data_IF_401213241320
#
_entry.id   IF_401213241320
#
_cell.length_a   1.000
_cell.length_b   1.000
_cell.length_c   1.000
_cell.angle_alpha   90.00
_cell.angle_beta   90.00
_cell.angle_gamma   90.00
#
_symmetry.space_group_name_H-M   'P 1'
#
loop_
_entity.id
_entity.type
_entity.pdbx_description
1 polymer ?
#
# COMPACT_ATOMS: atom_id res chain seq x y z
N UNK A 1 28.53 22.21 5.98
CA UNK A 1 27.71 22.43 5.05
C UNK A 1 27.16 21.83 4.28
N UNK A 2 25.98 21.16 4.54
CA UNK A 2 25.47 19.76 3.49
C UNK A 2 24.93 20.32 3.30
N UNK A 3 25.16 20.61 1.44
CA UNK A 3 24.74 20.60 -0.07
C UNK A 3 23.22 19.54 0.00
N UNK A 4 22.07 20.15 0.29
CA UNK A 4 20.72 19.97 -0.35
C UNK A 4 20.79 20.34 -1.16
N UNK A 5 21.31 20.53 -2.35
CA UNK A 5 21.23 20.25 -3.52
C UNK A 5 20.65 19.51 -4.75
N UNK A 6 19.16 20.08 -5.47
CA UNK A 6 18.84 18.93 -6.68
C UNK A 6 19.79 18.60 -7.24
N UNK A 7 20.23 17.31 -7.56
CA UNK A 7 21.08 16.82 -8.89
C UNK A 7 20.07 16.08 -10.05
N UNK A 8 20.52 16.56 -10.95
CA UNK A 8 20.69 16.13 -12.51
C UNK A 8 21.59 15.51 -12.96
N UNK A 9 21.40 14.20 -13.20
CA UNK A 9 22.28 13.16 -13.53
C UNK A 9 21.44 13.02 -15.13
N UNK A 10 22.55 13.67 -16.59
CA UNK A 10 22.05 13.77 -17.73
C UNK A 10 22.22 12.12 -18.16
N UNK A 11 21.33 11.83 -19.01
CA UNK A 11 21.34 10.36 -19.24
C UNK A 11 22.80 9.74 -20.10
N UNK A 12 23.29 10.73 -20.91
CA UNK A 12 24.55 10.81 -21.55
C UNK A 12 25.69 9.81 -20.68
N UNK A 13 24.97 9.79 -19.65
CA UNK A 13 26.47 9.56 -18.57
C UNK A 13 26.36 8.73 -17.85
N UNK A 14 24.72 8.05 -18.24
CA UNK A 14 24.77 6.63 -17.50
C UNK A 14 25.24 5.47 -18.49
N UNK A 15 25.89 4.22 -17.65
CA UNK A 15 25.82 2.70 -18.36
C UNK A 15 24.77 2.50 -18.93
N UNK A 16 25.18 2.41 -20.22
CA UNK A 16 23.86 1.86 -21.29
C UNK A 16 24.58 0.44 -21.51
N UNK A 17 23.20 -0.30 -21.70
CA UNK A 17 23.00 -1.54 -22.09
C UNK A 17 21.96 -2.08 -23.36
N UNK A 18 22.32 -1.94 -24.86
CA UNK A 18 20.97 -2.50 -25.43
C UNK A 18 20.53 -0.79 -26.64
N UNK A 19 20.81 0.43 -25.45
CA UNK A 19 20.13 1.46 -25.54
C UNK A 19 21.97 2.21 -26.36
N UNK A 20 21.60 3.65 -26.88
CA UNK A 20 22.56 4.40 -27.25
C UNK A 20 21.97 5.71 -27.00
N UNK A 21 23.20 6.65 -26.95
CA UNK A 21 23.08 8.19 -27.09
C UNK A 21 22.79 9.02 -28.41
N UNK A 22 21.91 9.64 -28.20
CA UNK A 22 21.55 10.11 -29.60
C UNK A 22 21.43 12.11 -29.33
N UNK A 23 21.28 12.65 -30.90
CA UNK A 23 20.80 13.81 -30.51
C UNK A 23 19.98 14.24 -31.82
N UNK A 24 19.38 13.86 -32.09
CA UNK A 24 18.65 13.88 -33.43
C UNK A 24 17.37 14.82 -32.96
N UNK A 25 16.63 14.81 -31.68
CA UNK A 25 15.67 15.53 -31.63
C UNK A 25 16.49 16.83 -30.34
N UNK A 26 15.74 17.88 -30.85
CA UNK A 26 16.22 18.67 -29.88
C UNK A 26 15.41 19.18 -28.69
N UNK A 27 16.18 20.03 -27.65
CA UNK A 27 15.32 20.41 -26.55
C UNK A 27 16.10 19.31 -25.36
N UNK A 28 17.05 18.63 -25.22
CA UNK A 28 17.46 17.49 -24.47
C UNK A 28 18.49 18.41 -23.73
N UNK A 29 18.59 18.17 -22.20
CA UNK A 29 20.08 18.58 -21.83
C UNK A 29 21.60 18.12 -21.97
N UNK A 30 22.30 19.25 -21.48
CA UNK A 30 23.65 18.27 -21.91
C UNK A 30 23.72 18.02 -23.08
N UNK A 31 24.95 16.78 -23.33
CA UNK A 31 25.59 16.76 -24.63
C UNK A 31 24.62 15.62 -25.44
N UNK A 32 23.49 15.42 -25.27
CA UNK A 32 22.53 14.08 -25.62
C UNK A 32 21.26 13.67 -24.89
N UNK A 33 20.40 12.70 -25.47
CA UNK A 33 19.64 12.21 -24.78
C UNK A 33 20.03 10.59 -25.24
N UNK A 34 19.42 9.69 -24.18
CA UNK A 34 19.25 8.10 -24.88
C UNK A 34 17.90 7.59 -25.12
N UNK A 35 18.20 6.83 -26.54
CA UNK A 35 17.20 6.49 -27.37
C UNK A 35 17.71 4.86 -27.45
N UNK A 36 16.74 4.09 -27.76
CA UNK A 36 16.75 2.25 -28.34
C UNK A 36 16.01 1.78 -27.58
N UNK A 37 14.81 2.15 -26.81
CA UNK A 37 14.21 1.34 -25.71
C UNK A 37 13.36 0.24 -26.79
N UNK A 38 13.90 -0.71 -26.98
CA UNK A 38 13.28 -1.38 -27.83
C UNK A 38 12.83 -2.89 -27.45
N UNK A 39 13.74 -3.72 -26.51
CA UNK A 39 14.00 -4.74 -26.15
C UNK A 39 13.88 -4.68 -24.96
N UNK A 40 13.36 -6.08 -23.84
CA UNK A 40 13.15 -6.12 -22.58
C UNK A 40 14.43 -5.98 -21.66
N UNK A 41 15.80 -6.34 -22.56
CA UNK A 41 16.66 -6.02 -21.72
C UNK A 41 17.88 -4.68 -21.77
N UNK A 42 17.30 -3.83 -22.47
CA UNK A 42 17.40 -2.22 -23.10
C UNK A 42 17.47 -1.72 -21.52
N UNK A 43 18.67 -0.96 -21.12
CA UNK A 43 18.50 -0.42 -20.07
C UNK A 43 19.71 0.86 -20.07
N UNK A 44 19.62 1.82 -19.49
CA UNK A 44 20.51 2.76 -18.28
C UNK A 44 20.31 2.60 -17.47
N UNK A 45 21.89 2.68 -16.54
CA UNK A 45 22.01 2.65 -15.00
C UNK A 45 22.90 3.79 -14.75
N UNK A 46 22.21 4.80 -13.56
CA UNK A 46 22.86 6.03 -13.28
C UNK A 46 23.57 5.60 -12.20
N UNK A 47 25.06 5.49 -11.82
CA UNK A 47 25.80 5.64 -10.77
C UNK A 47 25.60 6.81 -9.47
N UNK A 48 25.14 6.88 -8.27
CA UNK A 48 24.86 7.90 -7.43
C UNK A 48 25.41 7.72 -6.09
N UNK A 49 26.08 8.55 -5.66
CA UNK A 49 26.72 8.57 -4.00
C UNK A 49 25.91 9.41 -2.97
N UNK A 50 25.46 9.04 -1.89
CA UNK A 50 24.32 9.42 -0.55
C UNK A 50 25.74 9.52 0.18
N UNK A 51 25.77 10.56 0.79
CA UNK A 51 26.16 10.63 2.29
C UNK A 51 25.61 9.98 3.40
N UNK A 52 24.25 9.39 3.44
CA UNK A 52 23.49 9.11 4.74
C UNK A 52 22.94 8.29 3.87
N UNK A 53 22.15 7.30 4.36
CA UNK A 53 20.59 6.98 4.02
C UNK A 53 19.59 7.85 4.43
N UNK A 54 18.95 8.29 3.29
CA UNK A 54 18.01 9.26 2.58
C UNK A 54 17.02 8.82 1.67
N UNK A 55 16.08 9.40 1.87
CA UNK A 55 15.23 9.15 1.02
C UNK A 55 15.15 10.39 0.18
N UNK A 56 15.41 10.32 -1.49
CA UNK A 56 15.02 11.34 -2.48
C UNK A 56 13.51 11.05 -2.89
N UNK A 57 13.06 12.15 -3.86
CA UNK A 57 12.16 12.48 -4.82
C UNK A 57 12.88 12.00 -6.27
N UNK A 58 12.41 11.33 -6.60
CA UNK A 58 12.86 11.31 -8.34
C UNK A 58 12.02 11.66 -9.38
N UNK A 59 12.54 12.64 -10.35
CA UNK A 59 11.65 12.60 -11.75
C UNK A 59 12.66 11.75 -12.75
N UNK A 60 12.02 11.77 -13.82
CA UNK A 60 12.43 11.60 -15.39
C UNK A 60 12.31 12.33 -16.39
N UNK A 61 13.06 12.92 -16.75
CA UNK A 61 13.02 13.96 -18.08
C UNK A 61 13.15 13.17 -19.62
N UNK A 62 11.53 12.90 -20.10
CA UNK A 62 11.46 11.93 -21.16
C UNK A 62 10.67 13.18 -22.18
N UNK A 63 10.61 12.34 -23.52
CA UNK A 63 9.85 12.24 -24.37
C UNK A 63 9.13 11.22 -24.91
N UNK A 64 8.32 11.23 -25.32
CA UNK A 64 7.08 9.91 -26.33
C UNK A 64 6.83 10.38 -27.13
N UNK A 65 7.38 9.92 -28.55
CA UNK A 65 6.52 10.71 -29.55
C UNK A 65 5.43 10.13 -30.32
N UNK A 66 4.72 9.31 -29.60
CA UNK A 66 3.23 8.81 -29.79
C UNK A 66 2.70 8.08 -28.47
N UNK A 67 1.67 7.73 -28.68
CA UNK A 67 1.35 6.93 -27.15
C UNK A 67 1.60 7.18 -26.07
N UNK A 68 0.88 6.51 -25.30
CA UNK A 68 1.42 6.86 -23.83
C UNK A 68 2.19 5.58 -23.23
N UNK A 69 3.47 5.19 -22.68
CA UNK A 69 4.39 4.33 -22.74
C UNK A 69 4.70 3.75 -21.32
N UNK A 70 5.03 2.97 -20.95
CA UNK A 70 5.78 2.82 -19.51
C UNK A 70 7.00 2.28 -19.52
N UNK A 71 7.86 2.95 -18.43
CA UNK A 71 9.38 2.19 -18.66
C UNK A 71 9.07 1.25 -16.84
N UNK A 72 10.42 0.89 -16.45
CA UNK A 72 10.37 0.50 -15.37
C UNK A 72 11.93 0.93 -14.59
N UNK A 73 11.88 1.38 -13.46
CA UNK A 73 12.72 2.23 -12.68
C UNK A 73 13.07 0.79 -11.08
N UNK A 74 14.70 0.76 -11.47
CA UNK A 74 14.88 -0.50 -10.31
C UNK A 74 15.94 0.55 -9.42
N UNK A 75 16.31 0.40 -8.29
CA UNK A 75 17.01 0.83 -7.24
C UNK A 75 18.12 -0.12 -6.90
N UNK A 76 18.91 0.26 -7.01
CA UNK A 76 20.09 -1.22 -6.23
C UNK A 76 20.09 -2.65 -6.55
N UNK A 77 18.97 -2.37 -7.93
CA UNK A 77 18.86 -4.53 -8.62
C UNK A 77 18.27 -4.79 -7.77
N UNK A 78 17.08 -4.15 -6.96
CA UNK A 78 15.82 -4.50 -6.51
C UNK A 78 14.32 -5.00 -7.20
N UNK A 79 13.80 -4.85 -6.52
CA UNK A 79 12.24 -5.11 -7.47
C UNK A 79 12.08 -3.69 -7.96
N UNK A 80 11.73 -3.34 -9.06
CA UNK A 80 11.17 -1.80 -10.03
C UNK A 80 10.10 -1.79 -9.76
N UNK A 81 9.70 -0.50 -9.58
CA UNK A 81 8.74 0.10 -10.07
C UNK A 81 7.91 0.75 -11.53
N UNK A 82 6.87 0.06 -11.66
CA UNK A 82 6.54 0.86 -13.26
C UNK A 82 6.10 2.38 -12.86
N UNK A 83 6.67 2.76 -14.44
CA UNK A 83 6.51 4.51 -13.72
C UNK A 83 5.30 4.56 -16.17
N UNK A 84 4.57 5.44 -15.45
CA UNK A 84 3.35 5.34 -16.88
C UNK A 84 4.40 7.02 -17.33
N UNK A 85 4.39 7.15 -18.66
CA UNK A 85 4.99 8.52 -19.45
C UNK A 85 4.13 8.55 -19.96
N UNK A 86 3.63 9.95 -20.09
CA UNK A 86 1.77 10.21 -21.25
C UNK A 86 2.93 10.88 -22.49
N UNK A 87 2.11 10.95 -23.35
CA UNK A 87 2.58 10.97 -24.87
C UNK A 87 3.05 12.62 -25.00
N UNK A 88 4.12 12.72 -25.58
CA UNK A 88 4.35 13.99 -25.85
C UNK A 88 4.57 14.92 -26.67
N UNK A 89 4.47 14.01 -27.83
CA UNK A 89 4.48 14.15 -29.12
C UNK A 89 6.30 14.15 -29.23
N UNK A 90 6.34 14.31 -30.98
CA UNK A 90 7.81 13.99 -31.07
C UNK A 90 8.87 15.03 -31.06
N UNK A 91 8.35 16.11 -30.19
CA UNK A 91 9.09 17.29 -29.91
C UNK A 91 9.80 17.94 -28.81
N UNK A 92 8.26 17.29 -27.35
CA UNK A 92 8.31 17.93 -26.67
C UNK A 92 8.70 17.28 -25.65
N UNK A 93 9.69 17.95 -24.49
CA UNK A 93 10.04 17.01 -23.65
C UNK A 93 9.49 17.28 -22.24
N UNK A 94 9.03 16.05 -21.61
CA UNK A 94 8.23 16.62 -19.90
C UNK A 94 9.18 16.23 -18.81
N UNK A 95 8.53 16.18 -17.97
CA UNK A 95 9.25 15.39 -16.70
C UNK A 95 8.13 14.14 -15.50
N UNK A 96 8.15 13.15 -15.11
CA UNK A 96 7.21 12.77 -14.64
C UNK A 96 7.67 12.53 -13.33
N UNK A 97 7.32 12.66 -12.11
CA UNK A 97 7.31 11.69 -11.18
C UNK A 97 7.53 10.42 -11.00
N UNK A 98 8.94 9.76 -10.65
CA UNK A 98 9.09 8.27 -10.99
C UNK A 98 9.44 7.91 -8.94
N UNK A 99 7.92 8.30 -8.09
CA UNK A 99 7.93 8.22 -6.88
C UNK A 99 9.54 8.44 -5.92
N UNK A 100 9.59 7.91 -4.78
CA UNK A 100 10.82 7.96 -4.13
C UNK A 100 11.55 6.85 -3.90
N UNK A 101 12.86 6.91 -3.65
CA UNK A 101 14.03 6.52 -3.80
C UNK A 101 14.68 6.21 -2.53
N UNK A 102 15.34 4.93 -1.63
CA UNK A 102 16.09 5.02 -0.36
C UNK A 102 17.68 4.67 -0.97
N UNK A 103 17.65 5.78 -0.90
CA UNK A 103 19.37 5.70 -0.99
C UNK A 103 20.13 5.44 -0.05
N UNK A 104 20.89 4.22 -0.09
CA UNK A 104 21.77 3.92 1.05
C UNK A 104 23.16 4.77 1.20
N UNK A 105 24.28 5.11 2.39
CA UNK A 105 25.15 5.52 2.64
C UNK A 105 26.22 4.76 1.66
N UNK A 106 26.99 6.08 0.88
CA UNK A 106 27.91 4.96 -0.27
C UNK A 106 27.48 5.20 -1.48
N UNK A 107 27.64 4.28 -2.08
CA UNK A 107 27.31 3.87 -3.56
C UNK A 107 25.30 3.54 -3.92
N UNK A 108 24.86 3.93 -4.67
CA UNK A 108 23.81 3.28 -5.28
C UNK A 108 23.43 3.52 -6.43
N UNK A 109 23.04 2.73 -7.17
CA UNK A 109 22.75 2.59 -8.86
C UNK A 109 21.20 2.46 -9.19
N UNK A 110 20.78 3.65 -9.50
CA UNK A 110 19.18 3.89 -10.29
C UNK A 110 19.12 2.90 -12.16
N UNK A 111 18.10 2.15 -12.35
CA UNK A 111 18.66 1.50 -13.38
C UNK A 111 16.82 2.13 -13.97
N UNK A 112 16.84 2.93 -15.16
CA UNK A 112 15.64 2.71 -16.27
C UNK A 112 15.94 1.76 -17.16
N UNK A 113 14.86 0.56 -16.77
CA UNK A 113 14.64 -0.39 -17.97
C UNK A 113 13.76 -0.02 -18.85
N UNK A 114 13.37 -0.83 -19.97
CA UNK A 114 12.70 -0.75 -20.87
C UNK A 114 11.31 -1.76 -20.61
N UNK A 115 10.56 -1.55 -20.78
CA UNK A 115 9.16 -2.10 -20.63
C UNK A 115 8.45 -2.02 -21.66
N UNK A 116 7.09 -1.29 -22.17
CA UNK A 116 6.60 -0.84 -23.20
C UNK A 116 7.38 -0.40 -24.08
N UNK A 117 8.77 0.30 -24.46
CA UNK A 117 9.46 1.01 -24.92
C UNK A 117 9.11 1.80 -25.43
N UNK A 118 9.62 2.84 -26.63
CA UNK A 118 9.99 3.62 -27.52
C UNK A 118 9.85 5.24 -26.80
N UNK A 119 10.65 5.13 -25.77
CA UNK A 119 10.85 6.35 -25.81
C UNK A 119 12.18 7.23 -25.12
N UNK A 120 12.62 8.44 -25.67
CA UNK A 120 13.56 9.13 -25.33
C UNK A 120 13.23 9.25 -23.87
N UNK A 121 14.96 9.20 -23.41
CA UNK A 121 15.42 9.58 -21.83
C UNK A 121 16.39 10.43 -21.93
N UNK A 122 15.85 12.04 -21.25
CA UNK A 122 17.39 13.11 -21.35
C UNK A 122 17.78 12.88 -19.72
N UNK A 123 17.29 13.12 -18.62
CA UNK A 123 18.12 12.97 -17.40
C UNK A 123 16.93 12.30 -16.31
N UNK A 124 17.78 12.51 -15.25
CA UNK A 124 17.19 12.44 -13.71
C UNK A 124 17.27 13.20 -13.07
N UNK A 125 16.18 13.40 -12.46
CA UNK A 125 16.36 14.85 -11.32
C UNK A 125 16.04 13.93 -9.67
N UNK A 126 16.61 14.43 -8.70
CA UNK A 126 16.75 13.85 -7.36
C UNK A 126 17.08 14.83 -6.97
N UNK A 127 16.11 14.75 -5.56
CA UNK A 127 16.02 15.91 -4.34
C UNK A 127 15.62 15.27 -2.80
N UNK A 128 16.78 15.90 -2.25
CA UNK A 128 16.33 15.29 -0.89
C UNK A 128 14.64 15.19 -0.77
N UNK A 129 13.68 14.29 -0.03
CA UNK A 129 12.47 14.32 0.20
C UNK A 129 12.43 15.32 1.01
N UNK A 130 11.05 16.22 0.73
CA UNK A 130 10.88 17.03 2.36
C UNK A 130 10.39 16.67 3.08
N UNK A 131 11.02 16.92 4.42
CA UNK A 131 10.73 16.90 5.72
C UNK A 131 9.38 17.06 5.84
N UNK A 132 8.50 15.85 6.33
CA UNK A 132 7.16 15.81 6.24
C UNK A 132 6.99 16.90 7.36
N UNK A 133 5.85 17.47 7.06
CA UNK A 133 5.37 18.61 7.81
C UNK A 133 4.36 17.81 8.84
N UNK A 134 4.19 18.54 9.95
CA UNK A 134 3.15 17.70 11.07
C UNK A 134 1.97 17.55 10.62
N UNK A 135 1.35 16.50 10.41
CA UNK A 135 -0.19 15.42 9.82
C UNK A 135 -0.87 16.45 10.85
N UNK A 136 -1.84 16.49 9.90
CA UNK A 136 -3.30 17.41 10.12
C UNK A 136 -4.46 16.36 10.69
N UNK A 137 -4.01 15.35 11.69
CA UNK A 137 -4.78 14.32 11.84
C UNK A 137 -5.75 14.95 12.75
N UNK A 138 -6.98 14.24 12.58
CA UNK A 138 -7.83 14.60 13.76
C UNK A 138 -7.69 13.84 15.46
N UNK A 139 -7.47 14.13 16.06
CA UNK A 139 -7.57 13.39 17.68
C UNK A 139 -8.49 12.57 18.33
N UNK A 140 -9.47 12.69 17.57
CA UNK A 140 -10.43 12.60 17.77
C UNK A 140 -10.90 11.03 17.68
N UNK A 141 -10.82 10.09 19.04
CA UNK A 141 -11.24 9.12 18.92
C UNK A 141 -12.19 8.60 19.52
N UNK A 142 -13.34 8.02 19.59
CA UNK A 142 -14.72 7.68 20.01
C UNK A 142 -14.89 6.98 21.74
N UNK A 143 -14.16 6.26 21.83
CA UNK A 143 -14.42 5.32 23.33
C UNK A 143 -12.78 5.29 23.75
N UNK A 144 -13.05 5.47 25.23
CA UNK A 144 -11.46 5.23 25.81
C UNK A 144 -11.90 4.15 27.40
N UNK A 145 -12.11 3.21 27.17
CA UNK A 145 -11.50 2.53 28.41
C UNK A 145 -11.63 0.27 28.43
N UNK A 146 -10.54 -0.56 28.37
CA UNK A 146 -10.51 -2.02 28.55
C UNK A 146 -9.32 -2.31 28.93
N UNK A 147 -8.96 -3.47 29.75
CA UNK A 147 -8.75 -4.08 30.75
C UNK A 147 -8.75 -5.94 30.30
N UNK A 148 -7.78 -6.98 30.71
CA UNK A 148 -7.22 -8.15 30.26
C UNK A 148 -8.37 -9.45 30.34
N UNK A 149 -8.66 -10.85 29.96
CA UNK A 149 -7.93 -11.48 28.62
C UNK A 149 -8.47 -12.90 28.33
N UNK A 150 -8.49 -12.91 26.72
CA UNK A 150 -8.59 -14.41 26.38
C UNK A 150 -7.96 -14.56 25.24
N UNK A 151 -8.51 -15.93 24.73
CA UNK A 151 -6.91 -16.85 23.85
C UNK A 151 -7.37 -16.69 22.23
N UNK A 152 -6.63 -16.90 21.51
CA UNK A 152 -5.32 -16.27 20.49
C UNK A 152 -5.50 -16.95 19.15
N UNK A 153 -5.42 -16.10 17.97
CA UNK A 153 -5.21 -16.84 16.16
C UNK A 153 -3.70 -17.34 16.57
N UNK A 154 -3.97 -18.67 15.55
CA UNK A 154 -2.66 -19.51 15.37
C UNK A 154 -1.16 -18.94 14.89
N UNK A 155 -1.83 -17.65 14.07
CA UNK A 155 -0.63 -16.65 13.50
C UNK A 155 -0.20 -15.72 14.81
N UNK A 156 -0.40 -15.77 15.46
CA UNK A 156 -0.33 -14.46 16.81
C UNK A 156 0.92 -15.39 17.58
N UNK A 157 0.26 -16.41 18.47
CA UNK A 157 1.46 -17.14 19.02
C UNK A 157 2.20 -17.81 17.81
N UNK A 158 2.49 -18.05 16.48
CA UNK A 158 3.55 -18.35 15.87
C UNK A 158 4.46 -17.21 16.13
N UNK A 159 3.87 -15.96 15.83
CA UNK A 159 4.99 -14.75 15.74
C UNK A 159 5.28 -14.41 17.08
N UNK A 160 4.79 -14.51 18.25
CA UNK A 160 5.41 -14.84 19.71
C UNK A 160 6.28 -15.46 19.88
N UNK A 161 6.08 -16.53 19.54
CA UNK A 161 7.08 -17.85 19.69
C UNK A 161 8.49 -17.44 18.68
N UNK A 162 8.00 -17.31 17.87
CA UNK A 162 9.10 -17.48 16.84
C UNK A 162 10.00 -15.78 17.07
N UNK A 163 9.37 -14.95 17.49
CA UNK A 163 9.74 -13.73 17.17
C UNK A 163 10.01 -12.67 18.33
N UNK A 164 9.33 -13.59 19.60
CA UNK A 164 9.17 -12.93 21.03
C UNK A 164 8.41 -11.34 21.29
N UNK A 165 7.53 -10.95 20.12
CA UNK A 165 6.79 -9.92 20.55
C UNK A 165 5.28 -10.26 19.94
N UNK A 166 4.49 -9.57 20.22
CA UNK A 166 3.06 -9.18 19.64
C UNK A 166 2.48 -8.81 18.34
N UNK A 167 2.14 -8.64 17.85
CA UNK A 167 1.78 -7.65 16.86
C UNK A 167 0.63 -7.01 17.24
N UNK A 168 0.61 -5.48 17.55
CA UNK A 168 -0.20 -4.29 17.97
C UNK A 168 -1.54 -4.73 17.34
N UNK A 169 -1.53 -5.34 16.08
CA UNK A 169 -3.08 -5.04 15.46
C UNK A 169 -3.37 -6.36 15.05
N UNK A 170 -4.90 -7.13 15.07
CA UNK A 170 -5.18 -8.12 14.21
C UNK A 170 -5.96 -8.05 13.62
N UNK A 171 -5.89 -9.30 12.15
CA UNK A 171 -7.10 -8.82 11.36
C UNK A 171 -7.91 -9.96 10.88
N UNK A 172 -9.17 -10.45 12.23
CA UNK A 172 -10.25 -11.10 11.95
C UNK A 172 -10.84 -11.15 10.99
N UNK A 173 -11.54 -12.19 10.35
CA UNK A 173 -12.44 -12.10 9.17
C UNK A 173 -13.54 -12.71 9.45
N UNK A 174 -15.25 -11.71 8.77
CA UNK A 174 -16.38 -12.47 9.24
C UNK A 174 -16.84 -13.40 8.01
N UNK A 175 -16.00 -13.76 6.95
CA UNK A 175 -16.10 -14.35 6.10
C UNK A 175 -17.10 -15.98 6.42
N UNK A 176 -16.82 -16.84 6.99
CA UNK A 176 -17.53 -17.51 7.84
C UNK A 176 -18.90 -17.36 8.62
N UNK A 177 -19.06 -16.41 8.46
CA UNK A 177 -20.47 -16.15 9.40
C UNK A 177 -21.64 -15.41 8.25
N UNK A 178 -21.38 -15.50 6.82
CA UNK A 178 -21.50 -14.95 5.56
C UNK A 178 -22.70 -16.43 5.32
N UNK A 179 -23.84 -15.68 5.58
CA UNK A 179 -25.21 -16.65 5.52
C UNK A 179 -25.12 -18.04 4.04
N UNK A 180 -24.38 -17.43 3.06
CA UNK A 180 -24.17 -18.60 2.11
C UNK A 180 -23.27 -19.66 2.28
N UNK A 181 -22.55 -19.59 3.43
CA UNK A 181 -21.30 -20.46 3.86
C UNK A 181 -21.94 -20.94 5.53
N UNK A 182 -22.48 -20.15 6.22
CA UNK A 182 -23.65 -21.00 7.16
C UNK A 182 -24.32 -22.13 6.83
N UNK A 183 -24.87 -21.74 5.33
CA UNK A 183 -26.07 -22.83 4.76
C UNK A 183 -25.48 -24.40 4.45
N UNK A 184 -23.77 -24.30 4.50
CA UNK A 184 -23.10 -25.36 3.99
C UNK A 184 -22.43 -25.29 4.86
N UNK A 185 -22.17 -25.04 6.73
CA UNK A 185 -22.00 -25.97 7.37
C UNK A 185 -20.41 -24.92 8.72
N UNK A 186 -20.26 -23.59 7.57
CA UNK A 186 -19.25 -22.98 8.17
C UNK A 186 -19.42 -22.37 10.06
N UNK A 187 -18.84 -22.64 10.36
CA UNK A 187 -18.59 -21.99 11.74
C UNK A 187 -17.58 -21.27 11.91
N UNK A 188 -17.48 -19.91 12.53
CA UNK A 188 -16.58 -19.05 12.93
C UNK A 188 -16.68 -18.14 14.32
N UNK A 189 -15.20 -18.61 14.57
CA UNK A 189 -14.76 -17.27 16.29
C UNK A 189 -14.00 -16.34 16.35
N UNK A 190 -14.40 -15.56 15.21
CA UNK A 190 -13.74 -14.20 14.37
C UNK A 190 -14.01 -12.82 15.98
N UNK A 191 -15.46 -13.43 15.95
CA UNK A 191 -15.55 -12.20 17.28
C UNK A 191 -14.90 -12.53 18.07
N UNK A 192 -15.50 -13.65 18.80
CA UNK A 192 -14.46 -14.30 20.19
C UNK A 192 -12.92 -13.78 19.69
N UNK A 193 -12.33 -14.38 18.63
CA UNK A 193 -10.92 -13.88 18.63
C UNK A 193 -10.30 -12.14 18.75
N UNK A 194 -11.55 -11.10 18.29
CA UNK A 194 -11.52 -10.12 18.23
C UNK A 194 -11.70 -10.04 19.80
N UNK A 195 -12.50 -10.23 20.54
CA UNK A 195 -12.64 -9.77 21.74
C UNK A 195 -11.69 -10.03 22.89
N UNK A 196 -11.10 -11.57 22.65
CA UNK A 196 -9.66 -12.00 23.11
C UNK A 196 -8.72 -11.10 23.16
N UNK A 197 -8.13 -10.85 21.74
CA UNK A 197 -7.31 -9.69 21.08
C UNK A 197 -7.63 -8.40 21.98
N UNK A 198 -8.43 -7.63 21.80
CA UNK A 198 -9.06 -6.44 22.61
C UNK A 198 -8.73 -6.46 23.82
N UNK A 199 -8.72 -7.61 24.66
CA UNK A 199 -8.96 -7.66 25.72
C UNK A 199 -6.90 -7.25 26.63
N UNK A 200 -5.93 -8.00 25.44
CA UNK A 200 -4.98 -8.06 25.67
C UNK A 200 -4.32 -6.59 25.56
N UNK A 201 -5.08 -5.57 25.15
CA UNK A 201 -4.74 -4.03 24.89
C UNK A 201 -4.62 -3.85 23.18
N UNK A 202 -4.81 -5.21 22.56
CA UNK A 202 -4.22 -5.34 20.99
C UNK A 202 -6.04 -4.40 20.27
N UNK A 203 -5.34 -4.25 18.90
CA UNK A 203 -6.10 -3.30 18.29
C UNK A 203 -6.44 -4.36 17.14
N UNK A 204 -8.21 -4.18 16.64
CA UNK A 204 -8.85 -5.03 16.39
C UNK A 204 -9.15 -3.96 14.32
N UNK A 205 -8.51 -4.81 13.17
CA UNK A 205 -8.96 -4.78 11.98
C UNK A 205 -9.79 -5.72 11.42
N UNK A 206 -11.22 -5.22 11.11
CA UNK A 206 -11.79 -6.13 10.87
C UNK A 206 -12.59 -6.00 9.10
N UNK A 207 -12.33 -7.42 8.60
CA UNK A 207 -12.46 -7.73 7.06
C UNK A 207 -13.89 -8.47 6.86
N UNK A 208 -14.37 -8.49 5.44
CA UNK A 208 -15.57 -9.34 5.45
C UNK A 208 -15.46 -9.53 4.02
N UNK A 209 -14.53 -10.93 3.71
CA UNK A 209 -14.52 -11.45 2.39
C UNK A 209 -15.79 -12.43 1.91
N UNK A 210 -16.85 -11.28 1.64
CA UNK A 210 -18.72 -11.12 1.69
C UNK A 210 -18.83 -12.51 0.32
N UNK A 211 -18.92 -13.75 0.97
CA UNK A 211 -19.25 -14.92 -0.03
C UNK A 211 -20.77 -14.41 -0.37
N UNK A 212 -20.61 -14.35 -1.90
CA UNK A 212 -21.94 -14.06 -2.46
C UNK A 212 -23.41 -14.66 -2.05
N UNK A 213 -23.99 -14.08 -2.22
CA UNK A 213 -25.49 -14.05 -1.81
C UNK A 213 -26.28 -15.39 -2.22
N UNK A 214 -25.85 -15.90 -3.31
CA UNK A 214 -26.45 -16.45 -4.11
C UNK A 214 -25.80 -16.38 -5.14
N UNK A 215 -25.99 -17.67 -6.49
CA UNK A 215 -25.27 -17.77 -7.58
C UNK A 215 -24.28 -18.43 -7.55
N UNK A 216 -23.83 -19.01 -6.79
CA UNK A 216 -22.21 -19.69 -6.57
C UNK A 216 -22.61 -21.09 -7.72
N UNK A 217 -21.21 -21.20 -8.57
CA UNK A 217 -20.94 -22.11 -9.75
C UNK A 217 -20.86 -23.49 -8.94
N UNK A 218 -20.26 -23.35 -8.01
CA UNK A 218 -20.13 -24.47 -7.01
C UNK A 218 -19.18 -26.02 -7.74
N UNK A 219 -18.34 -25.92 -8.69
CA UNK A 219 -17.92 -26.85 -9.54
C UNK A 219 -16.57 -26.96 -9.04
N UNK A 220 -15.99 -28.40 -9.58
CA UNK A 220 -14.17 -28.34 -9.48
C UNK A 220 -13.33 -26.74 -10.00
N UNK A 221 -12.52 -26.23 -8.85
CA UNK A 221 -11.76 -24.85 -9.43
C UNK A 221 -12.61 -23.68 -8.88
N UNK A 222 -13.97 -23.92 -8.47
CA UNK A 222 -15.05 -22.80 -8.51
C UNK A 222 -16.05 -22.93 -7.43
N UNK A 223 -15.28 -23.97 -6.35
CA UNK A 223 -16.02 -24.41 -5.37
C UNK A 223 -16.84 -23.59 -4.61
N UNK A 224 -18.18 -23.56 -3.84
CA UNK A 224 -18.94 -22.86 -2.89
C UNK A 224 -17.91 -21.47 -2.04
N UNK A 225 -16.99 -22.15 -1.41
CA UNK A 225 -16.11 -21.79 -0.44
C UNK A 225 -15.40 -20.57 -1.00
N UNK A 226 -15.62 -20.48 -2.64
CA UNK A 226 -14.34 -19.73 -3.37
C UNK A 226 -15.29 -18.59 -3.78
N UNK A 227 -16.62 -18.16 -3.37
CA UNK A 227 -17.75 -17.27 -3.57
C UNK A 227 -17.92 -15.87 -3.57
N UNK A 228 -16.82 -15.17 -2.73
CA UNK A 228 -16.23 -14.09 -2.97
C UNK A 228 -15.49 -13.40 -3.96
N UNK A 229 -15.14 -14.07 -4.69
CA UNK A 229 -14.06 -14.27 -5.70
C UNK A 229 -15.42 -14.05 -7.45
N UNK A 230 -15.67 -13.26 -7.62
CA UNK A 230 -15.88 -12.78 -9.10
C UNK A 230 -16.12 -14.11 -10.17
N UNK A 231 -15.13 -15.06 -10.36
CA UNK A 231 -14.71 -16.18 -11.19
C UNK A 231 -15.64 -17.65 -10.80
N UNK A 232 -15.63 -17.25 -9.66
CA UNK A 232 -16.79 -18.65 -8.98
C UNK A 232 -17.77 -18.48 -8.73
N UNK A 233 -18.71 -17.21 -9.13
CA UNK A 233 -20.39 -16.64 -9.14
C UNK A 233 -20.64 -15.82 -10.43
N UNK A 234 -22.15 -16.39 -10.60
CA UNK A 234 -22.58 -15.82 -11.78
C UNK A 234 -23.81 -14.30 -11.03
N UNK A 235 -23.54 -13.80 -9.74
CA UNK A 235 -24.07 -12.83 -9.19
C UNK A 235 -23.59 -11.74 -9.65
N UNK A 236 -25.18 -11.01 -9.82
CA UNK A 236 -24.54 -9.46 -10.42
C UNK A 236 -25.16 -8.36 -9.74
N UNK A 237 -24.05 -7.77 -9.00
CA UNK A 237 -24.33 -6.46 -7.95
C UNK A 237 -24.91 -5.40 -8.71
N UNK A 238 -25.02 -5.34 -9.85
CA UNK A 238 -25.22 -3.70 -10.41
C UNK A 238 -26.77 -4.38 -10.67
N UNK A 239 -27.09 -5.15 -11.50
CA UNK A 239 -28.58 -6.08 -11.61
C UNK A 239 -29.08 -5.93 -9.87
N UNK A 240 -28.66 -6.73 -8.89
CA UNK A 240 -29.44 -6.24 -7.68
C UNK A 240 -29.81 -4.86 -7.18
N UNK A 241 -28.33 -4.23 -7.37
CA UNK A 241 -28.71 -2.61 -6.90
C UNK A 241 -29.64 -1.99 -7.87
N UNK A 242 -29.97 -2.15 -8.88
CA UNK A 242 -30.44 -1.39 -10.11
C UNK A 242 -32.26 -1.57 -9.50
N UNK A 243 -33.11 -2.30 -8.81
CA UNK A 243 -34.05 -2.06 -8.27
C UNK A 243 -34.16 -2.91 -6.33
N UNK A 244 -34.30 -2.05 -5.33
CA UNK A 244 -34.08 -2.72 -4.37
C UNK A 244 -35.75 -3.29 -3.59
N UNK A 245 -36.27 -3.48 -4.84
CA UNK A 245 -37.27 -4.73 -4.19
C UNK A 245 -37.27 -6.19 -4.77
N UNK A 246 -36.56 -6.11 -5.88
CA UNK A 246 -35.68 -7.93 -6.46
C UNK A 246 -35.16 -8.49 -4.90
N UNK A 247 -35.86 -9.98 -5.58
CA UNK A 247 -34.68 -10.71 -4.58
C UNK A 247 -33.85 -10.58 -4.44
N UNK A 248 -32.29 -10.60 -5.09
CA UNK A 248 -31.34 -10.55 -4.89
C UNK A 248 -30.55 -8.86 -3.96
N UNK A 249 -31.63 -8.11 -3.76
CA UNK A 249 -31.46 -7.03 -3.41
C UNK A 249 -31.46 -7.33 -1.78
N UNK A 250 -32.77 -8.14 -1.21
CA UNK A 250 -33.24 -8.41 -0.35
C UNK A 250 -31.95 -9.52 0.53
N UNK A 251 -31.83 -10.47 -0.54
CA UNK A 251 -30.68 -11.62 -0.15
C UNK A 251 -29.33 -10.48 0.12
N UNK A 252 -28.74 -9.53 -0.30
CA UNK A 252 -27.88 -8.46 -0.02
C UNK A 252 -28.17 -8.36 1.63
N UNK A 253 -29.31 -6.92 1.88
CA UNK A 253 -29.68 -7.19 3.45
C UNK A 253 -29.25 -7.83 4.46
N UNK A 254 -30.18 -9.56 3.82
CA UNK A 254 -29.91 -10.59 4.98
C UNK A 254 -28.48 -10.69 5.26
N UNK A 255 -27.38 -10.51 4.10
CA UNK A 255 -26.15 -10.69 4.37
C UNK A 255 -25.88 -9.92 5.33
N UNK A 256 -25.97 -8.60 5.47
CA UNK A 256 -25.61 -7.25 5.84
C UNK A 256 -25.74 -7.38 7.19
N UNK A 257 -27.84 -8.23 7.86
CA UNK A 257 -28.15 -8.48 8.82
C UNK A 257 -27.54 -9.37 9.52
N UNK A 258 -27.20 -10.43 9.16
CA UNK A 258 -26.49 -11.22 9.55
C UNK A 258 -24.95 -10.63 10.29
N UNK A 259 -24.22 -10.07 9.14
CA UNK A 259 -23.37 -9.16 9.44
C UNK A 259 -23.01 -8.48 10.78
N UNK A 260 -24.34 -7.53 10.56
CA UNK A 260 -24.59 -6.46 12.00
C UNK A 260 -25.07 -7.46 13.22
N UNK A 261 -25.36 -8.76 13.00
CA UNK A 261 -25.43 -9.12 14.34
C UNK A 261 -24.17 -9.27 15.04
N UNK A 262 -23.28 -10.13 14.36
CA UNK A 262 -21.69 -9.93 14.65
C UNK A 262 -20.93 -8.54 15.56
N UNK A 263 -21.27 -7.42 14.30
CA UNK A 263 -20.90 -6.48 14.65
C UNK A 263 -21.76 -5.68 16.11
N UNK A 264 -22.76 -5.64 16.44
CA UNK A 264 -23.53 -5.79 17.70
C UNK A 264 -22.51 -6.32 18.83
N UNK A 265 -22.17 -7.82 18.52
CA UNK A 265 -21.56 -8.27 19.36
C UNK A 265 -20.38 -8.28 20.02
N UNK A 266 -19.52 -7.88 19.33
CA UNK A 266 -18.47 -6.75 19.41
C UNK A 266 -18.88 -5.23 19.92
N UNK A 267 -19.76 -4.35 19.39
CA UNK A 267 -19.74 -3.44 20.28
C UNK A 267 -21.18 -3.02 21.40
N UNK A 268 -21.61 -4.55 22.22
CA UNK A 268 -22.08 -4.77 23.30
C UNK A 268 -20.98 -5.60 24.34
N UNK A 269 -19.83 -5.50 23.51
CA UNK A 269 -18.25 -6.12 24.63
C UNK A 269 -17.38 -4.68 24.17
N UNK A 270 -17.99 -3.54 23.89
CA UNK A 270 -16.95 -2.18 23.95
C UNK A 270 -15.89 -2.75 23.37
N UNK A 271 -16.02 -3.79 22.04
CA UNK A 271 -14.53 -3.59 20.90
C UNK A 271 -14.55 -2.63 19.98
N UNK A 272 -13.63 -1.81 19.89
CA UNK A 272 -13.75 -0.94 18.88
C UNK A 272 -12.86 -1.39 17.70
N UNK A 273 -13.66 -1.08 16.44
CA UNK A 273 -12.95 -2.11 15.17
C UNK A 273 -12.83 -0.92 14.18
N UNK A 274 -11.50 -1.30 13.26
CA UNK A 274 -10.99 -0.37 11.82
C UNK A 274 -11.90 -1.56 10.83
N UNK A 275 -13.21 -1.17 10.75
CA UNK A 275 -14.02 -2.36 10.00
C UNK A 275 -13.73 -1.63 8.74
N UNK A 276 -13.57 -2.56 7.66
CA UNK A 276 -13.02 -2.42 6.34
C UNK A 276 -13.51 -3.35 5.30
N UNK A 277 -14.95 -3.23 5.01
CA UNK A 277 -15.58 -4.02 3.63
C UNK A 277 -15.60 -3.68 2.44
N UNK A 278 -15.80 -4.54 1.60
CA UNK A 278 -15.89 -4.18 0.20
C UNK A 278 -14.15 -3.85 -0.06
N UNK A 279 -13.45 -4.81 0.61
CA UNK A 279 -11.90 -4.77 0.36
C UNK A 279 -11.35 -4.92 -1.57
N UNK A 280 -10.64 -4.57 -1.88
CA UNK A 280 -9.71 -4.69 -3.13
C UNK A 280 -11.16 -5.05 -4.21
N UNK A 281 -11.73 -3.91 -4.03
CA UNK A 281 -12.67 -3.43 -5.24
C UNK A 281 -11.95 -2.96 -6.35
N UNK A 282 -10.88 -2.24 -6.44
CA UNK A 282 -9.96 -2.45 -7.77
C UNK A 282 -8.74 -3.53 -7.85
N UNK A 283 -8.45 -3.56 -9.06
CA UNK A 283 -7.65 -5.04 -8.84
C UNK A 283 -6.20 -4.30 -8.90
N UNK A 284 -5.09 -4.75 -8.50
CA UNK A 284 -4.10 -4.10 -8.40
C UNK A 284 -2.82 -4.83 -7.62
N UNK A 285 -1.52 -4.33 -7.82
CA UNK A 285 -0.26 -4.96 -7.71
C UNK A 285 0.22 -4.76 -6.20
N UNK A 286 0.74 -5.61 -5.38
CA UNK A 286 1.01 -5.11 -3.89
C UNK A 286 2.68 -4.94 -3.61
N UNK A 287 3.34 -4.10 -5.11
CA UNK A 287 4.13 -4.27 -5.17
C UNK A 287 5.11 -2.76 -4.16
N UNK A 288 5.93 -2.09 -4.46
CA UNK A 288 6.67 -0.87 -3.65
C UNK A 288 5.66 0.34 -3.36
N UNK A 289 5.16 0.01 -1.71
CA UNK A 289 4.21 1.21 -1.52
C UNK A 289 4.14 2.56 -1.21
N UNK A 290 5.18 3.24 -1.97
CA UNK A 290 5.56 4.43 -1.62
C UNK A 290 4.47 5.20 -2.43
N UNK A 291 4.97 4.47 -4.13
CA UNK A 291 3.65 4.95 -5.14
C UNK A 291 2.08 4.94 -4.59
N UNK A 292 2.00 4.06 -3.96
CA UNK A 292 0.42 3.69 -3.81
C UNK A 292 0.10 4.84 -2.42
N UNK A 293 1.04 4.83 -1.59
CA UNK A 293 0.99 5.72 -0.05
C UNK A 293 0.76 7.26 -0.84
N UNK A 294 1.67 7.38 -2.02
CA UNK A 294 1.61 8.91 -2.74
C UNK A 294 -0.02 9.29 -3.23
N UNK A 295 -0.46 7.96 -3.78
CA UNK A 295 -1.32 8.17 -4.45
C UNK A 295 -2.60 8.39 -3.71
N UNK A 296 -2.92 7.73 -2.21
CA UNK A 296 -3.93 7.74 -1.10
C UNK A 296 -3.67 8.71 -0.30
N UNK A 297 -2.14 9.75 -0.28
CA UNK A 297 -2.21 10.91 0.53
C UNK A 297 -3.03 11.81 -0.38
N UNK A 298 -2.93 11.48 -2.07
CA UNK A 298 -3.27 13.02 -2.51
C UNK A 298 -5.02 12.57 -2.97
N UNK A 299 -5.58 11.20 -3.04
CA UNK A 299 -6.85 11.07 -2.84
C UNK A 299 -7.65 11.43 -1.47
N UNK A 300 -6.93 11.35 -0.66
CA UNK A 300 -7.19 11.80 0.61
C UNK A 300 -7.20 13.13 1.20
N UNK A 301 -6.23 14.08 0.19
CA UNK A 301 -5.77 15.13 0.37
C UNK A 301 -5.37 15.35 1.83
N UNK A 302 -4.08 14.16 2.27
CA UNK A 302 -4.08 14.09 3.76
C UNK A 302 -4.74 14.58 4.91
N UNK A 303 -6.03 14.66 4.54
CA UNK A 303 -7.33 14.76 5.88
C UNK A 303 -7.19 13.56 6.61
N UNK A 304 -6.65 11.95 5.84
CA UNK A 304 -6.85 10.73 6.43
C UNK A 304 -6.12 10.26 6.60
N UNK A 305 -5.73 8.84 7.89
CA UNK A 305 -4.90 8.47 7.85
C UNK A 305 -4.93 7.24 6.88
N UNK A 306 -3.76 6.59 6.53
CA UNK A 306 -3.15 5.71 5.37
C UNK A 306 -2.52 4.64 5.80
N UNK A 307 -3.24 3.69 5.99
CA UNK A 307 -2.41 1.87 6.81
C UNK A 307 -2.26 1.05 5.51
N UNK A 308 -1.96 0.29 5.40
CA UNK A 308 -0.91 -0.96 5.01
C UNK A 308 -1.89 -1.99 5.31
N UNK A 309 -3.29 -2.16 4.70
CA UNK A 309 -3.84 -3.14 5.42
C UNK A 309 -3.74 -4.45 4.77
N UNK A 310 -3.06 -4.71 4.34
CA UNK A 310 -2.83 -6.16 3.81
C UNK A 310 -1.27 -6.24 3.08
N UNK A 311 -0.44 -7.50 3.58
CA UNK A 311 0.84 -6.86 2.87
C UNK A 311 1.19 -8.48 2.77
N UNK A 312 1.66 -9.04 1.91
CA UNK A 312 2.54 -10.04 1.78
C UNK A 312 4.02 -10.33 2.34
N UNK A 313 4.70 -8.92 2.41
CA UNK A 313 6.18 -8.80 2.78
C UNK A 313 6.13 -7.70 3.79
N UNK A 314 6.28 -7.84 5.45
CA UNK A 314 6.32 -6.98 6.29
C UNK A 314 7.48 -5.85 5.51
N UNK A 315 6.89 -4.88 5.57
CA UNK A 315 7.76 -3.66 5.16
C UNK A 315 9.18 -3.31 5.64
N UNK A 316 10.33 -3.25 5.41
CA UNK A 316 11.34 -2.91 6.48
C UNK A 316 11.36 -1.72 7.12
N UNK A 317 11.57 -1.91 8.37
CA UNK A 317 11.35 -0.74 9.23
C UNK A 317 13.28 0.38 9.24
N UNK A 318 14.04 -0.52 9.46
CA UNK A 318 15.19 -0.01 8.92
C UNK A 318 15.56 1.26 7.75
N UNK A 319 14.70 1.07 6.80
CA UNK A 319 14.50 1.84 6.39
C UNK A 319 13.59 2.71 6.05
N UNK A 320 13.27 3.08 7.33
CA UNK A 320 12.63 4.36 7.76
C UNK A 320 13.17 4.70 8.91
N UNK A 321 14.14 5.33 9.22
CA UNK A 321 15.01 6.21 9.91
C UNK A 321 13.78 7.48 10.92
N UNK A 322 12.28 7.91 10.72
CA UNK A 322 11.53 8.37 10.84
C UNK A 322 10.79 7.98 11.90
N UNK A 323 11.09 6.65 12.49
CA UNK A 323 10.24 6.00 13.70
C UNK A 323 10.98 6.32 15.01
N UNK A 324 11.95 6.85 14.99
CA UNK A 324 12.97 6.98 15.96
C UNK A 324 12.75 8.17 17.11
N UNK A 325 12.11 9.08 16.36
CA UNK A 325 11.79 10.44 16.51
C UNK A 325 10.03 10.75 16.61
N UNK A 326 9.55 10.02 15.90
CA UNK A 326 7.92 10.44 16.70
C UNK A 326 7.60 9.65 17.86
N UNK A 327 8.33 8.53 18.75
CA UNK A 327 8.00 7.63 19.18
C UNK A 327 8.03 8.90 20.58
N UNK A 328 9.34 9.52 20.66
CA UNK A 328 9.79 10.63 21.54
C UNK A 328 8.80 12.12 21.83
N UNK A 329 8.72 12.10 20.61
CA UNK A 329 7.65 13.72 20.41
C UNK A 329 6.48 13.67 21.23
N UNK A 330 6.19 12.42 21.15
CA UNK A 330 4.60 12.08 21.69
C UNK A 330 4.07 12.09 22.99
N UNK A 331 5.56 11.30 23.88
CA UNK A 331 5.90 10.61 25.14
C UNK A 331 6.60 11.16 26.52
N UNK A 332 7.09 12.66 25.79
CA UNK A 332 7.58 13.16 26.98
C UNK A 332 6.98 14.60 27.03
N UNK A 333 6.02 14.96 28.38
CA UNK A 333 6.96 15.32 29.63
C UNK A 333 5.07 15.74 30.47
N UNK A 334 5.22 15.40 31.77
CA UNK A 334 4.90 16.36 32.47
C UNK A 334 3.49 16.86 32.77
N UNK A 335 2.75 15.80 33.02
CA UNK A 335 1.23 16.03 33.85
C UNK A 335 0.91 14.91 35.02
N UNK A 336 1.64 13.90 36.09
CA UNK A 336 0.74 13.54 37.04
C UNK A 336 2.03 13.49 38.19
N UNK A 337 1.85 14.44 38.72
CA UNK A 337 2.40 14.39 40.21
C UNK A 337 2.26 13.17 40.51
N UNK A 338 3.03 12.34 41.30
CA UNK A 338 3.57 11.49 42.37
C UNK A 338 2.96 12.10 43.11
N UNK A 339 1.80 11.72 44.05
CA UNK A 339 2.12 12.08 45.48
C UNK A 339 1.05 10.56 45.86
N UNK A 340 2.37 9.89 46.95
CA UNK A 340 2.13 9.26 47.88
C UNK A 340 2.31 9.87 49.10
N UNK A 341 1.54 9.10 49.75
CA UNK A 341 2.04 8.50 50.96
C UNK A 341 0.71 7.66 51.53
N UNK A 342 1.71 6.50 52.19
CA UNK A 342 1.11 5.49 53.07
C UNK A 342 0.54 4.44 52.88
N UNK A 343 1.30 3.04 53.26
CA UNK A 343 1.91 2.19 54.08
C UNK A 343 3.01 2.03 54.36
#
# INVERSE_FOLDING_TARGET
>A
MISLSPRTAGAEAATLTGVSVATASAGYSGTGYVDGFDESTDKMTFTLSSTAQKLYDLSIRYLVPSGAEVTRVVLNGGTGGDVSLAGTGATTWATVSAGQVLLNAGSNTITIQSNWGWYLIDAIYISPSAARGPRQVTEALVNSNATPAAKEPAMVTWVEQNVGKTPAMIGPDLIDYSPSRVERGTTSTAVEDAIAFDKRGGIVALCWHWNATSRLIDTEGKEWWRGFYTHSVTFDISAALADTTNANYQLLIRDIDAIVVQLRRLADTNVPILWRPLHEAEAGDHGPLSSQYNALLALGNDKKLIATAEVGSIPDLEGRSFAATVINNYFTDSALTVSTPCS
#
